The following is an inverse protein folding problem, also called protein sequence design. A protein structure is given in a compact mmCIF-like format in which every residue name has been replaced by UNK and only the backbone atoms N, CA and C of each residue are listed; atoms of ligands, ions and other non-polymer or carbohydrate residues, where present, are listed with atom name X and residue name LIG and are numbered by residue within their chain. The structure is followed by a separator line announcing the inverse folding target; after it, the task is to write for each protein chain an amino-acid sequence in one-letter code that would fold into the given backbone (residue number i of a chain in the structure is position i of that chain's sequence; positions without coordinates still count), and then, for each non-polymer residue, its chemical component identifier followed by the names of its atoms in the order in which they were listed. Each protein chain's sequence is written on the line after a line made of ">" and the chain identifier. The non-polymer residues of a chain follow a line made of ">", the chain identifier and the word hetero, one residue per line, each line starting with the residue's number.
data_IF_472227594235
#
_entry.id   IF_472227594235
#
_cell.length_a   1.000
_cell.length_b   1.000
_cell.length_c   1.000
_cell.angle_alpha   90.00
_cell.angle_beta   90.00
_cell.angle_gamma   90.00
#
_symmetry.space_group_name_H-M   'P 1'
#
loop_
_entity.id
_entity.type
_entity.pdbx_description
1 polymer ?
#
# COMPACT_ATOMS: atom_id res chain seq x y z
N UNK A 1 -8.66 -1.52 10.15
CA UNK A 1 -9.30 -0.65 10.88
C UNK A 1 -8.66 0.75 9.96
N UNK A 2 -9.50 1.60 9.84
CA UNK A 2 -9.18 2.90 8.95
C UNK A 2 -9.93 3.96 10.11
N UNK A 3 -9.34 5.34 9.34
CA UNK A 3 -10.04 6.73 10.08
C UNK A 3 -11.49 6.73 9.78
N UNK A 4 -11.77 5.96 8.28
CA UNK A 4 -13.61 5.95 8.07
C UNK A 4 -14.32 5.43 9.06
N UNK A 5 -13.70 4.44 9.23
CA UNK A 5 -14.42 3.56 10.50
C UNK A 5 -14.97 4.56 11.78
N UNK A 6 -14.20 5.34 12.30
CA UNK A 6 -14.62 6.49 13.34
C UNK A 6 -15.66 7.67 13.29
N UNK A 7 -15.98 7.85 12.17
CA UNK A 7 -16.46 8.88 11.25
C UNK A 7 -18.12 8.79 11.74
N UNK A 8 -18.31 9.93 12.67
CA UNK A 8 -20.00 9.96 12.58
C UNK A 8 -20.62 9.83 11.68
N UNK A 9 -22.09 8.95 11.42
CA UNK A 9 -22.86 8.84 10.44
C UNK A 9 -23.42 10.33 9.71
N UNK A 10 -22.83 11.05 9.23
CA UNK A 10 -23.37 11.90 8.49
C UNK A 10 -22.65 11.80 7.69
N UNK A 11 -23.18 11.62 6.51
CA UNK A 11 -22.44 11.95 5.05
C UNK A 11 -21.90 10.48 4.69
N UNK A 12 -21.71 9.40 4.39
CA UNK A 12 -21.30 8.62 3.75
C UNK A 12 -21.49 8.77 2.55
N UNK A 13 -20.59 9.52 1.39
CA UNK A 13 -20.33 8.99 -0.03
C UNK A 13 -19.97 7.45 -0.21
N UNK A 14 -21.12 7.16 -1.17
CA UNK A 14 -21.07 5.70 -1.39
C UNK A 14 -19.75 5.45 -1.96
N UNK A 15 -18.17 5.00 -1.34
CA UNK A 15 -16.75 4.38 -1.45
C UNK A 15 -17.70 2.89 -2.06
N UNK A 16 -17.09 3.25 -3.55
CA UNK A 16 -17.34 2.08 -4.87
C UNK A 16 -16.25 0.72 -3.69
N UNK A 17 -16.95 -0.75 -3.54
CA UNK A 17 -16.07 -1.65 -3.48
C UNK A 17 -14.67 -1.62 -4.48
N UNK A 18 -13.54 -1.46 -3.65
CA UNK A 18 -12.64 -1.57 -4.01
C UNK A 18 -12.84 -2.98 -5.46
N UNK A 19 -12.00 -3.29 -6.63
CA UNK A 19 -12.64 -3.88 -7.57
C UNK A 19 -11.09 -5.12 -7.49
N UNK A 20 -11.77 -5.88 -6.56
CA UNK A 20 -10.51 -6.80 -6.29
C UNK A 20 -9.48 -7.09 -7.55
N UNK A 21 -9.99 -7.45 -8.75
CA UNK A 21 -9.04 -7.08 -9.80
C UNK A 21 -8.24 -5.93 -9.96
N UNK A 22 -8.00 -5.03 -9.50
CA UNK A 22 -7.33 -3.74 -9.39
C UNK A 22 -6.38 -4.13 -8.47
N UNK A 23 -6.48 -4.66 -7.59
CA UNK A 23 -5.18 -5.05 -6.24
C UNK A 23 -4.62 -6.20 -6.85
N UNK A 24 -3.18 -5.72 -6.98
CA UNK A 24 -2.17 -6.80 -7.30
C UNK A 24 -1.83 -7.51 -6.40
N UNK A 25 -2.02 -7.59 -5.14
CA UNK A 25 -1.85 -8.50 -4.01
C UNK A 25 -2.27 -9.38 -4.32
N UNK A 26 -3.65 -9.05 -4.37
CA UNK A 26 -5.18 -10.39 -4.64
C UNK A 26 -4.45 -10.80 -6.39
N UNK A 27 -4.05 -10.14 -7.09
CA UNK A 27 -3.88 -10.90 -8.70
C UNK A 27 -2.82 -11.99 -8.37
N UNK A 28 -1.56 -11.70 -7.57
CA UNK A 28 -0.70 -12.78 -7.04
C UNK A 28 -0.80 -13.48 -6.21
N UNK A 29 -2.01 -13.80 -5.90
CA UNK A 29 -2.52 -15.13 -5.20
C UNK A 29 -2.44 -14.45 -3.50
N UNK A 30 -1.67 -13.50 -3.30
CA UNK A 30 -1.83 -12.70 -2.01
C UNK A 30 -3.21 -12.53 -0.98
N UNK A 31 -2.76 -11.82 -0.09
CA UNK A 31 -3.72 -11.01 0.70
C UNK A 31 -3.92 -9.67 0.41
N UNK A 32 -5.67 -9.62 0.81
CA UNK A 32 -5.58 -8.59 0.80
C UNK A 32 -5.25 -6.87 1.95
N UNK A 33 -5.04 -7.86 3.26
CA UNK A 33 -4.59 -7.19 4.45
C UNK A 33 -3.07 -6.81 4.27
N UNK A 34 -2.47 -7.12 3.58
CA UNK A 34 -0.67 -6.32 3.63
C UNK A 34 0.39 -6.71 5.09
N UNK A 35 -0.48 -8.03 5.48
CA UNK A 35 0.05 -7.91 7.13
C UNK A 35 1.82 -8.99 6.46
N UNK A 36 2.07 -9.34 5.07
CA UNK A 36 2.93 -9.86 4.80
C UNK A 36 3.65 -8.98 3.88
N UNK A 37 3.35 -7.87 3.53
CA UNK A 37 3.89 -6.90 2.62
C UNK A 37 3.09 -6.87 1.57
N UNK A 38 3.03 -5.81 0.70
CA UNK A 38 2.57 -5.28 -0.35
C UNK A 38 3.20 -5.60 -1.87
N UNK A 39 3.04 -5.91 -2.57
CA UNK A 39 3.86 -6.09 -3.97
C UNK A 39 4.62 -4.69 -4.30
N UNK A 40 5.46 -5.06 -4.81
CA UNK A 40 6.91 -3.65 -5.16
C UNK A 40 6.57 -4.08 -6.85
N UNK A 41 6.19 -3.29 -7.71
CA UNK A 41 6.58 -3.57 -9.41
C UNK A 41 8.11 -2.27 -9.38
N UNK A 42 8.67 -3.55 -9.50
CA UNK A 42 10.45 -2.92 -9.73
C UNK A 42 10.40 -1.80 -11.05
N UNK A 43 9.75 -2.04 -11.87
CA UNK A 43 9.32 -1.45 -13.29
C UNK A 43 8.79 -0.19 -13.66
N UNK A 44 8.05 -0.16 -12.30
CA UNK A 44 7.27 1.59 -12.30
C UNK A 44 7.36 1.97 -11.07
N UNK A 45 8.31 0.74 -9.80
CA UNK A 45 8.30 1.70 -8.57
C UNK A 45 7.05 1.59 -7.63
N UNK A 46 5.63 1.18 -8.64
CA UNK A 46 4.71 1.37 -8.22
C UNK A 46 4.21 0.54 -7.05
N UNK A 47 3.57 0.57 -6.05
CA UNK A 47 2.82 -0.34 -4.62
C UNK A 47 1.29 0.47 -4.90
N UNK A 48 1.15 1.30 -5.49
CA UNK A 48 0.14 2.56 -5.76
C UNK A 48 -0.71 1.88 -6.74
N UNK A 49 -2.24 1.41 -6.68
CA UNK A 49 -3.77 0.95 -7.51
C UNK A 49 -3.26 2.65 -8.44
N UNK A 50 -3.67 2.20 -9.66
CA UNK A 50 -3.37 3.53 -10.69
C UNK A 50 -4.45 4.75 -10.66
N UNK A 51 -5.21 5.22 -9.63
CA UNK A 51 -5.94 6.00 -9.49
C UNK A 51 -5.40 7.30 -8.87
N UNK A 52 -5.04 8.21 -9.86
CA UNK A 52 -5.25 9.75 -9.68
C UNK A 52 -5.96 9.83 -8.52
N UNK A 53 -5.29 10.16 -7.35
CA UNK A 53 -5.91 10.84 -6.18
C UNK A 53 -7.21 11.64 -6.74
N UNK A 54 -8.55 11.42 -6.60
CA UNK A 54 -9.83 11.91 -7.29
C UNK A 54 -9.22 13.25 -6.59
N UNK A 55 -9.41 14.35 -7.39
CA UNK A 55 -9.03 15.78 -7.44
C UNK A 55 -9.80 16.02 -6.56
N UNK A 56 -9.51 15.73 -4.89
CA UNK A 56 -10.23 16.43 -3.85
C UNK A 56 -10.13 18.21 -3.98
N UNK A 57 -11.06 18.54 -4.52
CA UNK A 57 -10.50 20.37 -4.43
C UNK A 57 -10.28 20.40 -2.96
N UNK A 58 -9.32 20.34 -2.65
CA UNK A 58 -8.96 21.06 -1.81
C UNK A 58 -8.98 22.58 -1.74
N UNK A 59 -10.07 23.42 -1.02
CA UNK A 59 -10.63 24.64 -0.89
C UNK A 59 -9.50 25.33 0.05
N UNK A 60 -7.84 25.70 -0.36
CA UNK A 60 -7.13 26.23 0.61
C UNK A 60 -7.33 27.46 1.15
N UNK A 61 -8.69 27.90 1.70
CA UNK A 61 -9.32 29.17 1.29
C UNK A 61 -10.08 29.27 2.63
N UNK A 62 -10.55 28.22 2.77
CA UNK A 62 -11.25 28.87 4.55
C UNK A 62 -10.74 28.05 5.68
N UNK A 63 -9.91 27.08 6.23
CA UNK A 63 -9.59 26.71 7.31
C UNK A 63 -7.99 25.67 7.07
N UNK A 64 -6.93 26.72 7.41
CA UNK A 64 -5.96 26.26 6.85
C UNK A 64 -5.09 24.93 7.55
N UNK A 65 -5.65 24.37 8.44
CA UNK A 65 -4.79 23.27 9.24
C UNK A 65 -5.95 22.21 9.54
N UNK A 66 -6.70 22.16 9.08
CA UNK A 66 -7.58 20.56 8.47
C UNK A 66 -7.80 19.59 7.70
N UNK A 67 -6.18 19.27 7.47
CA UNK A 67 -6.18 17.91 6.48
C UNK A 67 -6.17 16.99 7.63
N UNK A 68 -6.98 16.34 7.07
CA UNK A 68 -7.79 15.03 7.51
C UNK A 68 -6.73 13.86 7.07
N UNK A 69 -5.80 13.07 7.79
CA UNK A 69 -5.19 12.19 7.08
C UNK A 69 -5.80 10.90 7.42
N UNK A 70 -5.60 10.37 5.99
CA UNK A 70 -6.60 9.03 5.57
C UNK A 70 -5.00 8.21 6.33
N UNK A 71 -5.60 7.03 6.98
CA UNK A 71 -4.86 5.79 8.23
C UNK A 71 -5.38 4.46 7.62
N UNK A 72 -4.80 3.49 7.55
CA UNK A 72 -5.43 2.33 7.69
C UNK A 72 -4.31 1.19 8.21
N UNK A 73 -5.31 0.21 9.59
CA UNK A 73 -3.71 -0.46 10.19
C UNK A 73 -4.82 -1.57 10.56
N UNK A 74 -4.12 -2.72 10.42
CA UNK A 74 -4.62 -3.78 10.17
C UNK A 74 -3.48 -4.88 11.17
N UNK A 75 -3.99 -5.63 12.15
CA UNK A 75 -3.28 -6.44 13.33
C UNK A 75 -3.54 -8.26 12.76
N UNK A 76 -2.36 -8.82 12.99
CA UNK A 76 -3.40 -10.26 13.22
C UNK A 76 -1.96 -11.08 14.56
N UNK A 77 -3.41 -11.44 15.22
CA UNK A 77 -2.26 -12.56 16.17
C UNK A 77 -2.72 -13.41 16.17
N UNK A 78 -0.98 -14.74 15.84
CA UNK A 78 -1.20 -15.81 16.20
C UNK A 78 -0.83 -16.27 17.62
N UNK A 79 -1.42 -17.96 18.08
CA UNK A 79 -1.06 -18.50 18.99
C UNK A 79 -0.97 -20.24 18.70
N UNK A 80 -0.44 -20.75 19.15
CA UNK A 80 -0.54 -22.15 18.65
C UNK A 80 -0.17 -22.67 20.32
N UNK A 81 -0.69 -23.46 20.36
CA UNK A 81 -0.18 -24.46 21.74
C UNK A 81 -0.09 -26.10 21.16
N UNK A 82 0.78 -26.83 21.24
CA UNK A 82 1.10 -28.13 21.05
C UNK A 82 1.53 -28.83 22.06
N UNK A 83 0.90 -29.57 22.29
CA UNK A 83 0.96 -30.90 23.83
C UNK A 83 1.08 -32.08 23.45
N UNK A 84 2.53 -32.13 22.82
CA UNK A 84 3.08 -33.62 22.07
C UNK A 84 3.64 -34.64 23.39
N UNK A 85 4.02 -33.94 24.64
CA UNK A 85 4.45 -34.61 25.46
C UNK A 85 4.26 -33.87 26.68
N UNK A 86 3.20 -33.82 27.36
CA UNK A 86 2.73 -32.98 28.37
C UNK A 86 4.07 -31.58 28.72
N UNK A 87 4.27 -31.26 27.83
CA UNK A 87 4.70 -29.73 27.83
C UNK A 87 4.19 -28.87 28.32
N UNK A 88 4.39 -27.53 29.40
CA UNK A 88 3.85 -26.58 29.50
C UNK A 88 4.28 -25.71 29.31
N UNK A 89 4.79 -25.17 27.86
CA UNK A 89 5.18 -24.51 27.23
C UNK A 89 4.34 -23.93 26.11
N UNK A 90 3.64 -22.32 25.71
CA UNK A 90 3.18 -21.77 24.54
C UNK A 90 4.20 -21.72 23.57
N UNK A 91 4.19 -22.63 22.62
CA UNK A 91 5.05 -22.81 21.29
C UNK A 91 5.66 -21.90 20.58
N UNK A 92 4.34 -21.06 20.02
CA UNK A 92 4.87 -19.57 19.33
C UNK A 92 3.56 -18.99 19.48
N UNK A 93 3.98 -17.86 19.74
CA UNK A 93 2.81 -17.06 19.30
C UNK A 93 3.52 -15.71 19.00
N UNK A 94 2.66 -15.21 18.35
CA UNK A 94 2.66 -13.85 17.46
C UNK A 94 1.96 -13.20 16.90
N UNK A 95 2.15 -11.62 16.80
CA UNK A 95 1.83 -10.52 16.45
C UNK A 95 2.21 -9.40 14.93
N UNK A 96 1.50 -9.62 14.31
CA UNK A 96 1.75 -9.02 12.96
C UNK A 96 0.96 -7.20 13.06
N UNK A 97 1.73 -6.24 12.78
CA UNK A 97 1.00 -5.42 11.96
C UNK A 97 1.31 -4.63 10.64
N UNK A 98 0.46 -4.07 10.08
CA UNK A 98 0.59 -3.51 8.86
C UNK A 98 -0.26 -2.30 8.79
N UNK A 99 0.63 -0.91 8.28
CA UNK A 99 -0.67 0.04 8.23
C UNK A 99 -0.15 1.18 6.91
N UNK A 100 -0.77 2.11 6.55
CA UNK A 100 -0.35 2.89 5.31
C UNK A 100 -1.44 4.36 5.86
N UNK A 101 -0.29 5.11 5.89
CA UNK A 101 -0.93 6.83 6.15
C UNK A 101 -0.19 8.05 5.06
N UNK A 102 -1.39 8.38 4.95
CA UNK A 102 -0.88 9.57 3.80
C UNK A 102 -1.02 10.45 4.58
N UNK A 103 0.57 11.32 5.08
CA UNK A 103 0.52 12.39 5.83
C UNK A 103 0.49 13.65 5.02
N UNK A 104 0.58 14.03 3.64
CA UNK A 104 0.06 14.94 2.88
C UNK A 104 -0.69 14.78 1.80
N UNK A 105 -1.26 15.55 0.82
CA UNK A 105 -1.27 15.44 -0.42
C UNK A 105 0.09 14.84 -1.13
N UNK A 106 -0.36 13.23 -1.90
CA UNK A 106 0.91 12.68 -2.87
C UNK A 106 1.96 12.34 -1.73
N UNK A 107 2.11 12.26 -0.62
CA UNK A 107 3.00 11.73 0.28
C UNK A 107 2.68 10.45 1.16
N UNK A 108 3.21 9.82 0.93
CA UNK A 108 2.47 7.92 1.59
C UNK A 108 3.09 7.45 2.32
N UNK A 109 3.11 6.81 3.16
CA UNK A 109 3.69 5.84 4.25
C UNK A 109 3.33 4.85 4.87
N UNK A 110 3.53 3.65 4.34
CA UNK A 110 3.27 1.92 4.91
C UNK A 110 4.01 1.28 5.39
N UNK A 111 3.69 0.70 6.10
CA UNK A 111 4.50 -0.80 6.37
C UNK A 111 4.49 -1.54 7.23
N UNK A 112 4.99 -2.68 7.71
CA UNK A 112 4.42 -3.87 8.52
C UNK A 112 5.73 -4.24 9.02
N UNK A 113 5.41 -4.92 10.49
CA UNK A 113 5.84 -5.59 11.54
C UNK A 113 5.39 -6.54 11.79
N UNK A 114 6.33 -7.37 12.81
CA UNK A 114 5.55 -8.00 13.31
C UNK A 114 6.55 -8.55 14.87
N UNK A 115 6.45 -9.22 16.19
CA UNK A 115 6.72 -9.67 16.69
C UNK A 115 6.44 -11.07 17.62
N UNK A 116 7.75 -11.68 17.76
CA UNK A 116 7.41 -13.33 17.80
C UNK A 116 7.28 -12.83 19.20
N UNK A 117 7.10 -13.45 20.38
CA UNK A 117 6.52 -13.17 21.40
C UNK A 117 7.29 -15.06 22.27
N UNK A 118 7.55 -15.87 21.46
CA UNK A 118 8.07 -16.92 21.80
C UNK A 118 9.86 -16.66 21.92
N UNK A 119 10.18 -16.42 20.31
CA UNK A 119 11.23 -15.68 20.43
C UNK A 119 12.36 -14.61 20.99
N UNK A 120 11.22 -13.93 21.61
CA UNK A 120 11.32 -12.21 22.27
C UNK A 120 12.17 -11.49 21.42
N UNK A 121 11.62 -11.26 20.01
CA UNK A 121 11.94 -10.24 18.78
C UNK A 121 10.64 -9.72 18.16
N UNK A 122 11.48 -8.64 17.83
CA UNK A 122 10.57 -8.09 16.13
C UNK A 122 11.19 -9.19 15.05
N UNK A 123 10.03 -9.25 14.43
CA UNK A 123 10.10 -10.23 13.12
C UNK A 123 10.04 -9.57 12.00
N UNK A 124 10.16 -10.24 10.97
CA UNK A 124 10.25 -9.48 9.47
C UNK A 124 9.47 -8.05 9.39
N UNK A 125 10.28 -7.01 9.13
CA UNK A 125 9.87 -5.44 9.02
C UNK A 125 10.41 -5.16 7.76
N UNK A 126 9.08 -4.31 7.13
CA UNK A 126 9.36 -3.39 5.88
C UNK A 126 8.43 -1.76 6.04
N UNK A 127 9.21 -0.81 5.00
CA UNK A 127 8.86 -0.04 5.61
C UNK A 127 8.57 0.69 3.95
N UNK A 128 7.71 1.64 3.79
CA UNK A 128 7.82 2.15 2.21
C UNK A 128 7.31 3.27 2.01
N UNK A 129 8.31 4.46 1.28
CA UNK A 129 7.67 5.81 1.22
C UNK A 129 7.38 6.10 0.16
N UNK A 130 6.67 6.93 -0.80
CA UNK A 130 6.04 6.80 -1.47
C UNK A 130 6.03 8.74 -2.03
N UNK A 131 6.43 9.48 -2.73
CA UNK A 131 6.08 10.84 -2.82
C UNK A 131 5.87 11.23 -4.36
N UNK A 132 4.77 11.56 -4.79
CA UNK A 132 4.17 12.13 -6.07
C UNK A 132 4.87 13.42 -6.15
N UNK A 133 5.56 14.12 -6.91
CA UNK A 133 5.70 15.74 -7.49
C UNK A 133 5.12 15.98 -8.68
N UNK A 134 3.86 15.17 -9.08
CA UNK A 134 3.00 15.38 -10.06
C UNK A 134 3.82 15.34 -11.47
N UNK A 135 5.07 15.72 -11.94
CA UNK A 135 6.12 14.98 -13.23
C UNK A 135 6.82 13.97 -12.64
N UNK A 136 6.82 13.63 -11.45
CA UNK A 136 8.15 13.03 -10.99
C UNK A 136 7.62 12.26 -9.60
N UNK A 137 8.00 10.91 -9.61
CA UNK A 137 7.71 9.84 -8.81
C UNK A 137 8.19 9.04 -7.81
N UNK A 138 8.56 9.45 -6.99
CA UNK A 138 9.88 8.67 -5.76
C UNK A 138 9.37 7.45 -5.09
N UNK A 139 9.80 6.87 -4.69
CA UNK A 139 9.87 5.44 -4.13
C UNK A 139 10.57 4.58 -3.13
N UNK A 140 10.91 4.65 -2.09
CA UNK A 140 11.77 4.23 -1.33
C UNK A 140 10.88 3.11 -0.71
N UNK A 141 11.53 1.92 -0.55
CA UNK A 141 11.17 0.53 -0.20
C UNK A 141 12.56 0.35 0.91
N UNK A 142 12.23 -0.44 2.24
CA UNK A 142 13.14 -0.53 3.00
C UNK A 142 12.83 -1.98 3.82
N UNK A 143 13.81 -2.85 4.00
CA UNK A 143 13.58 -3.96 4.47
C UNK A 143 15.09 -3.95 5.81
N UNK A 144 14.68 -3.57 7.01
CA UNK A 144 15.63 -3.08 7.84
C UNK A 144 15.70 -4.64 8.32
N UNK A 145 14.79 -5.60 8.90
CA UNK A 145 14.48 -6.88 9.70
C UNK A 145 14.13 -7.70 8.59
N UNK A 146 14.84 -8.76 8.24
CA UNK A 146 14.27 -9.90 7.48
C UNK A 146 15.39 -10.81 7.22
N UNK A 147 14.90 -11.83 6.17
CA UNK A 147 16.11 -13.12 5.86
C UNK A 147 17.30 -12.09 5.39
N UNK A 148 16.98 -11.05 4.60
CA UNK A 148 18.04 -10.14 4.06
C UNK A 148 17.91 -8.85 3.94
N UNK A 149 18.52 -8.01 4.48
CA UNK A 149 18.49 -6.61 4.79
C UNK A 149 18.71 -5.63 3.81
N UNK A 150 17.44 -5.02 3.24
CA UNK A 150 17.44 -4.72 1.68
C UNK A 150 16.94 -3.24 1.42
N UNK A 151 17.22 -2.41 0.45
CA UNK A 151 16.15 -1.37 0.19
C UNK A 151 16.57 -1.24 -0.98
N UNK A 152 15.16 -0.53 -1.68
CA UNK A 152 15.39 0.14 -3.10
C UNK A 152 14.42 1.40 -3.18
N UNK A 153 15.66 1.43 -4.31
CA UNK A 153 15.14 3.63 -4.04
C UNK A 153 14.69 3.34 -5.76
N UNK A 154 13.67 4.36 -5.97
CA UNK A 154 13.55 4.46 -7.86
C UNK A 154 12.72 6.19 -8.02
N UNK A 155 13.20 6.66 -8.67
CA UNK A 155 12.46 7.92 -8.99
C UNK A 155 12.33 7.35 -11.03
N UNK A 156 10.71 7.77 -11.21
CA UNK A 156 9.93 7.66 -12.54
C UNK A 156 9.45 9.08 -12.88
N UNK A 157 9.45 9.41 -14.03
CA UNK A 157 8.83 10.52 -14.66
C UNK A 157 7.67 10.32 -14.97
N UNK A 158 6.23 10.74 -14.51
CA UNK A 158 5.10 10.37 -15.09
C UNK A 158 4.89 10.75 -16.83
N UNK A 159 4.41 9.99 -17.41
CA UNK A 159 4.25 10.35 -19.07
C UNK A 159 3.17 11.10 -19.12
N UNK A 160 2.98 12.20 -18.22
CA UNK A 160 1.49 12.94 -18.77
C UNK A 160 2.37 14.19 -19.70
N UNK A 161 3.49 14.35 -19.46
CA UNK A 161 4.36 15.80 -20.20
C UNK A 161 3.87 15.25 -21.58
N UNK A 162 3.44 13.92 -22.13
CA UNK A 162 3.78 13.95 -23.42
C UNK A 162 2.63 13.12 -24.16
N UNK A 163 1.56 12.86 -22.87
CA UNK A 163 0.38 12.17 -24.14
C UNK A 163 -0.13 13.09 -25.15
N UNK A 164 0.10 14.58 -25.05
CA UNK A 164 -0.81 15.12 -26.13
C UNK A 164 -0.29 14.79 -27.64
N UNK A 165 0.86 14.12 -28.26
CA UNK A 165 0.84 13.60 -28.99
C UNK A 165 0.76 12.09 -28.99
N UNK A 166 -0.02 11.50 -28.88
CA UNK A 166 -0.33 9.85 -29.33
C UNK A 166 -1.15 9.83 -30.69
N UNK A 167 -0.89 9.90 -31.69
CA UNK A 167 -1.34 9.90 -33.09
C UNK A 167 -1.15 8.64 -33.43
N UNK A 168 -2.20 7.74 -33.35
CA UNK A 168 -2.22 6.83 -33.85
C UNK A 168 -2.65 6.58 -35.44
N UNK A 169 -2.02 6.41 -36.47
CA UNK A 169 -2.59 6.59 -37.92
C UNK A 169 -2.31 5.05 -38.36
N UNK A 170 -3.46 3.89 -37.74
CA UNK A 170 -3.33 2.49 -38.54
C UNK A 170 -3.64 2.75 -40.15
N UNK A 171 -2.84 2.26 -41.20
CA UNK A 171 -3.27 2.26 -42.38
C UNK A 171 -3.87 0.99 -42.32
N UNK A 172 -5.41 0.67 -42.86
CA UNK A 172 -6.03 -0.71 -42.52
C UNK A 172 -5.65 -1.01 -44.60
N UNK A 173 -5.45 -2.72 -44.15
CA UNK A 173 -4.38 -2.91 -45.17
C UNK A 173 -5.73 -3.34 -46.39
N UNK A 174 -5.44 -2.94 -47.57
CA UNK A 174 -6.25 -2.92 -48.57
C UNK A 174 -7.06 -4.41 -48.84
N UNK A 175 -8.34 -4.12 -49.17
CA UNK A 175 -9.39 -5.49 -49.71
C UNK A 175 -9.02 -5.83 -50.32
N UNK A 176 -8.77 -7.07 -50.46
CA UNK A 176 -8.29 -7.59 -52.08
C UNK A 176 -10.00 -8.33 -52.18
N UNK A 177 -10.20 -8.06 -53.69
CA UNK A 177 -11.49 -8.78 -53.96
C UNK A 177 -11.21 -9.81 -54.74
#
# INVERSE_FOLDING_TARGET
>A
MSNTDFEKQTDKKDDKPDDPLQNRNLQNGGREDDLFGASIDYADGTTYDQREPEKENVDIDKTRYRFKIPWNLNFAYTMTYNNAQRQNEINNQSLMVSGDVELSPRWSVGGNTGYDFANKGVSFTTLRFNRDLESWRLSFNWTPIGPQNSWFFFIGIKSGALSDIKWDQRKQPDPQF
#
